data_IF_259097836963
#
_entry.id   IF_259097836963
#
_cell.length_a   1.000
_cell.length_b   1.000
_cell.length_c   1.000
_cell.angle_alpha   90.00
_cell.angle_beta   90.00
_cell.angle_gamma   90.00
#
_symmetry.space_group_name_H-M   'P 1'
#
loop_
_entity.id
_entity.type
_entity.pdbx_description
1 polymer ?
#
# COMPACT_ATOMS: atom_id res chain seq x y z
N UNK A 1 -7.68 -19.45 8.57
CA UNK A 1 -6.01 -18.40 7.69
C UNK A 1 -6.71 -17.43 6.85
N UNK A 2 -7.35 -16.31 6.79
CA UNK A 2 -7.34 -15.24 5.46
C UNK A 2 -5.73 -14.95 5.12
N UNK A 3 -6.29 -14.39 3.82
CA UNK A 3 -4.85 -14.11 3.00
C UNK A 3 -5.63 -13.05 2.18
N UNK A 4 -4.74 -11.93 2.07
CA UNK A 4 -4.88 -10.41 0.97
C UNK A 4 -3.97 -10.49 0.15
N UNK A 5 -4.28 -10.12 -0.77
CA UNK A 5 -3.72 -10.28 -2.13
C UNK A 5 -2.64 -9.26 -1.94
N UNK A 6 -1.30 -9.32 -2.55
CA UNK A 6 -0.51 -8.05 -2.57
C UNK A 6 0.33 -8.24 -3.98
N UNK A 7 -0.22 -9.00 -4.79
CA UNK A 7 0.31 -9.08 -5.82
C UNK A 7 0.18 -10.16 -6.79
N UNK A 8 0.16 -9.46 -8.12
CA UNK A 8 0.63 -11.08 -9.03
C UNK A 8 1.64 -10.98 -10.11
N UNK A 9 2.43 -12.40 -10.26
CA UNK A 9 3.05 -12.89 -11.13
C UNK A 9 3.13 -12.79 -12.49
N UNK A 10 3.29 -11.54 -13.33
CA UNK A 10 2.65 -11.69 -14.42
C UNK A 10 3.79 -11.89 -15.56
N UNK A 11 5.40 -11.98 -15.06
CA UNK A 11 6.29 -12.55 -16.04
C UNK A 11 7.72 -12.59 -14.93
N UNK A 12 8.55 -13.21 -15.93
CA UNK A 12 9.84 -13.77 -15.41
C UNK A 12 10.56 -12.43 -16.07
N UNK A 13 11.84 -12.37 -15.29
CA UNK A 13 12.80 -10.67 -15.91
C UNK A 13 14.02 -11.71 -15.81
N UNK A 14 14.82 -11.48 -17.12
CA UNK A 14 16.11 -12.01 -17.19
C UNK A 14 16.19 -13.80 -16.72
N UNK A 15 17.40 -14.75 -16.59
CA UNK A 15 17.78 -15.69 -16.45
C UNK A 15 17.87 -16.00 -14.62
N UNK A 16 18.09 -14.94 -14.25
CA UNK A 16 18.64 -14.70 -12.98
C UNK A 16 17.50 -15.25 -11.92
N UNK A 17 16.35 -15.47 -12.13
CA UNK A 17 14.97 -15.77 -11.01
C UNK A 17 14.41 -14.35 -10.88
N UNK A 18 14.16 -13.61 -11.18
CA UNK A 18 13.76 -12.28 -11.08
C UNK A 18 12.48 -12.40 -11.88
N UNK A 19 11.15 -12.14 -10.89
CA UNK A 19 10.08 -11.95 -11.51
C UNK A 19 9.53 -10.43 -11.34
N UNK A 20 8.60 -10.24 -12.53
CA UNK A 20 7.44 -8.76 -12.81
C UNK A 20 6.21 -9.36 -11.75
N UNK A 21 5.89 -8.22 -10.96
CA UNK A 21 4.91 -8.39 -9.98
C UNK A 21 4.27 -7.51 -10.28
N UNK A 22 2.79 -7.59 -10.54
CA UNK A 22 1.92 -6.39 -10.37
C UNK A 22 1.53 -6.41 -9.28
N UNK A 23 2.12 -5.04 -9.11
CA UNK A 23 1.43 -5.06 -6.97
C UNK A 23 -0.27 -4.56 -7.10
N UNK A 24 -0.76 -5.23 -6.07
CA UNK A 24 -2.41 -4.64 -5.93
C UNK A 24 -2.39 -4.38 -4.27
N UNK A 25 -1.19 -3.91 -3.58
CA UNK A 25 -1.21 -3.22 -2.49
C UNK A 25 -0.24 -1.74 -2.40
N UNK A 26 -0.71 -0.91 -1.61
CA UNK A 26 -0.04 0.54 -1.77
C UNK A 26 1.00 0.70 -0.88
N UNK A 27 1.40 -0.98 -0.34
CA UNK A 27 2.31 -0.16 0.32
C UNK A 27 3.69 -1.96 -0.05
N UNK A 28 3.82 -1.44 -1.47
CA UNK A 28 4.70 -2.93 -2.30
C UNK A 28 6.22 -2.92 -1.79
N UNK A 29 6.71 -1.60 -0.89
CA UNK A 29 7.80 -1.63 -0.01
C UNK A 29 8.05 -2.44 0.72
N UNK A 30 7.41 -2.50 1.74
CA UNK A 30 7.08 -2.99 2.90
C UNK A 30 7.31 -4.60 2.60
N UNK A 31 5.51 -5.03 1.76
CA UNK A 31 5.36 -5.70 1.45
C UNK A 31 6.06 -7.15 0.61
N UNK A 32 7.03 -6.57 0.01
CA UNK A 32 8.04 -6.95 -1.10
C UNK A 32 9.81 -6.92 -0.30
N UNK A 33 9.84 -6.16 0.93
CA UNK A 33 11.41 -5.97 1.46
C UNK A 33 12.16 -7.22 1.71
N UNK A 34 13.14 -7.35 1.60
CA UNK A 34 14.08 -8.71 2.06
C UNK A 34 13.46 -9.21 3.15
N UNK A 35 13.67 -10.37 3.06
CA UNK A 35 13.50 -11.23 3.85
C UNK A 35 11.90 -11.34 4.70
N UNK A 36 10.82 -10.67 3.55
CA UNK A 36 9.29 -10.92 3.82
C UNK A 36 8.97 -12.15 3.44
N UNK A 37 8.31 -12.40 4.31
CA UNK A 37 7.40 -14.41 3.83
C UNK A 37 6.09 -13.74 3.16
N UNK A 38 5.69 -14.32 2.54
CA UNK A 38 4.31 -14.25 1.43
C UNK A 38 4.07 -15.66 1.25
N UNK A 39 2.76 -15.57 1.19
CA UNK A 39 2.28 -16.68 1.00
C UNK A 39 2.07 -17.00 -1.29
N UNK A 40 2.17 -18.17 -1.47
CA UNK A 40 2.26 -18.20 -3.00
C UNK A 40 0.96 -19.01 -3.29
N UNK A 41 -0.26 -18.93 -4.29
CA UNK A 41 -0.69 -18.80 -4.52
C UNK A 41 -0.96 -19.04 -6.24
N UNK A 42 -1.61 -20.29 -6.61
CA UNK A 42 -2.13 -20.40 -8.08
C UNK A 42 -3.19 -19.97 -8.43
N UNK A 43 -3.49 -20.09 -10.01
CA UNK A 43 -4.62 -19.14 -10.70
C UNK A 43 -6.16 -20.13 -10.12
N UNK A 44 -5.91 -20.70 -9.48
CA UNK A 44 -7.34 -21.29 -9.01
C UNK A 44 -7.49 -20.75 -7.38
N UNK A 45 -6.78 -20.10 -6.73
CA UNK A 45 -6.94 -19.34 -5.80
C UNK A 45 -6.42 -20.47 -5.04
N UNK A 46 -5.67 -21.39 -5.15
CA UNK A 46 -5.42 -22.86 -4.04
C UNK A 46 -3.76 -22.42 -3.85
N UNK A 47 -4.02 -22.97 -2.00
CA UNK A 47 -2.05 -22.58 -1.42
C UNK A 47 -1.24 -23.22 -1.82
N UNK A 48 0.05 -22.98 -2.80
CA UNK A 48 1.40 -23.61 -3.16
C UNK A 48 2.20 -23.59 -1.88
N UNK A 49 3.11 -22.98 -1.43
CA UNK A 49 3.71 -22.87 -0.69
C UNK A 49 4.05 -21.48 -0.36
N UNK A 50 4.76 -21.37 0.75
CA UNK A 50 5.59 -20.06 1.66
C UNK A 50 6.97 -19.50 0.52
N UNK A 51 7.38 -18.59 0.44
CA UNK A 51 8.46 -18.06 -0.37
C UNK A 51 8.79 -16.73 0.68
N UNK A 52 9.99 -16.87 0.49
CA UNK A 52 10.79 -15.80 1.13
C UNK A 52 11.41 -14.46 0.37
N UNK A 53 11.48 -13.43 0.50
CA UNK A 53 12.08 -12.16 -0.42
C UNK A 53 13.41 -12.00 -0.14
N UNK A 54 14.09 -12.58 -1.53
CA UNK A 54 15.54 -12.18 -1.49
C UNK A 54 16.17 -11.05 -2.18
N UNK A 55 15.11 -10.31 -2.70
CA UNK A 55 15.76 -9.04 -3.43
C UNK A 55 14.24 -8.21 -3.75
N UNK A 56 13.95 -6.78 -3.67
CA UNK A 56 12.93 -6.04 -4.33
C UNK A 56 13.47 -4.62 -5.02
N UNK A 57 12.48 -4.21 -5.92
CA UNK A 57 13.44 -3.01 -6.38
C UNK A 57 12.11 -2.64 -7.76
N UNK A 58 11.54 -1.12 -7.86
CA UNK A 58 10.83 -0.66 -8.81
C UNK A 58 11.26 -1.03 -10.04
N UNK A 59 10.64 -1.20 -11.19
CA UNK A 59 11.23 -0.99 -12.21
C UNK A 59 9.88 -0.27 -13.49
N UNK A 60 9.34 0.83 -13.80
CA UNK A 60 8.36 1.17 -14.34
C UNK A 60 7.47 0.79 -13.47
N UNK A 61 5.85 0.24 -14.11
CA UNK A 61 4.68 -0.37 -13.47
C UNK A 61 4.72 -1.67 -12.71
N UNK A 62 5.96 -2.40 -11.98
CA UNK A 62 6.36 -3.44 -11.90
C UNK A 62 6.99 -3.43 -10.21
N UNK A 63 6.58 -4.37 -9.86
CA UNK A 63 8.05 -4.45 -8.67
C UNK A 63 8.72 -6.01 -9.51
N UNK A 64 9.94 -5.99 -9.42
CA UNK A 64 10.57 -7.05 -9.52
C UNK A 64 11.63 -7.48 -8.59
N UNK A 65 10.99 -8.46 -8.19
CA UNK A 65 11.21 -9.64 -6.68
C UNK A 65 12.12 -10.96 -7.46
N UNK A 66 12.69 -11.43 -6.38
CA UNK A 66 13.62 -12.74 -6.64
C UNK A 66 13.39 -13.18 -5.05
N UNK A 67 12.67 -14.51 -5.27
CA UNK A 67 12.76 -15.35 -3.72
C UNK A 67 14.00 -16.02 -3.58
N UNK A 68 14.34 -16.11 -1.97
CA UNK A 68 15.26 -17.06 -1.39
C UNK A 68 15.34 -18.77 -1.97
N UNK A 69 16.58 -18.37 -2.80
CA UNK A 69 16.90 -20.28 -3.10
C UNK A 69 16.39 -20.57 -4.52
N UNK A 70 16.00 -19.66 -5.33
CA UNK A 70 15.30 -19.95 -6.91
C UNK A 70 15.67 -18.91 -7.69
N UNK A 71 16.85 -18.53 -7.47
CA UNK A 71 18.00 -17.68 -8.51
C UNK A 71 18.11 -18.24 -10.13
N UNK A 72 17.46 -19.25 -10.54
CA UNK A 72 17.47 -19.10 -12.16
C UNK A 72 16.01 -19.34 -12.45
N UNK A 73 15.78 -18.80 -13.97
CA UNK A 73 14.48 -19.03 -14.17
C UNK A 73 13.60 -20.16 -14.64
N UNK A 74 14.44 -21.55 -14.90
CA UNK A 74 13.57 -22.63 -14.45
C UNK A 74 13.02 -22.83 -13.63
N UNK A 75 13.63 -22.56 -12.11
CA UNK A 75 12.63 -22.58 -10.86
C UNK A 75 11.38 -21.46 -10.97
N UNK A 76 11.17 -20.71 -11.41
CA UNK A 76 10.15 -19.33 -10.83
C UNK A 76 9.31 -19.50 -12.18
N UNK A 77 9.63 -19.79 -13.68
CA UNK A 77 8.68 -19.84 -15.00
C UNK A 77 7.28 -19.99 -14.46
N UNK A 78 7.32 -21.54 -13.86
CA UNK A 78 5.71 -22.67 -13.31
C UNK A 78 5.01 -21.33 -12.68
N UNK A 79 5.72 -20.12 -11.85
CA UNK A 79 4.91 -19.27 -11.06
C UNK A 79 4.45 -17.99 -11.99
N UNK A 80 4.52 -18.17 -13.12
CA UNK A 80 3.65 -17.23 -13.80
C UNK A 80 2.29 -17.29 -13.89
N UNK A 81 1.28 -16.18 -13.93
CA UNK A 81 0.00 -16.40 -13.24
C UNK A 81 -0.30 -16.90 -11.77
N UNK A 82 0.55 -16.83 -11.06
CA UNK A 82 0.39 -17.11 -9.39
C UNK A 82 0.60 -15.72 -8.68
N UNK A 83 -0.77 -15.54 -7.15
CA UNK A 83 -0.70 -14.54 -6.84
C UNK A 83 0.40 -14.81 -5.23
N UNK A 84 0.38 -13.14 -5.09
CA UNK A 84 1.08 -13.24 -3.70
C UNK A 84 0.37 -12.95 -2.83
N UNK A 85 0.56 -13.48 -1.34
CA UNK A 85 -0.38 -12.97 -0.68
C UNK A 85 0.46 -12.76 0.89
N UNK A 86 -0.43 -12.34 1.79
CA UNK A 86 0.07 -11.71 2.99
C UNK A 86 -1.14 -12.34 4.00
N UNK A 87 -0.69 -13.50 5.01
CA UNK A 87 -1.26 -13.87 6.43
C UNK A 87 -1.67 -12.73 6.83
N UNK A 88 -3.10 -12.65 7.42
CA UNK A 88 -3.90 -11.53 8.23
C UNK A 88 -3.10 -11.58 9.66
N UNK A 89 -1.91 -12.88 10.11
CA UNK A 89 -1.37 -12.27 11.53
C UNK A 89 0.02 -11.77 10.85
N UNK A 90 0.24 -12.14 9.37
CA UNK A 90 1.56 -11.52 9.25
C UNK A 90 1.36 -9.94 8.27
N UNK A 91 0.18 -9.62 8.50
CA UNK A 91 -0.11 -8.18 8.09
C UNK A 91 0.46 -7.07 9.31
N UNK A 92 1.92 -7.08 9.47
CA UNK A 92 2.51 -6.03 10.22
C UNK A 92 1.56 -4.96 11.33
N UNK A 93 1.36 -5.36 12.43
CA UNK A 93 1.16 -4.36 13.12
C UNK A 93 1.85 -2.88 12.75
N UNK A 94 0.45 -2.13 11.88
CA UNK A 94 1.32 -0.98 11.23
C UNK A 94 1.91 -0.23 12.39
N UNK A 95 2.90 0.47 11.97
CA UNK A 95 3.81 1.25 12.91
C UNK A 95 3.06 2.55 13.49
N UNK A 96 2.63 3.04 15.14
CA UNK A 96 1.74 3.75 14.95
C UNK A 96 1.62 5.01 14.34
N UNK A 97 0.55 5.00 13.32
CA UNK A 97 0.24 6.17 12.53
C UNK A 97 0.92 5.88 10.90
N UNK A 98 0.36 4.47 10.88
CA UNK A 98 -0.07 4.09 9.28
C UNK A 98 -1.10 3.14 9.20
N UNK A 99 -1.96 3.33 8.31
CA UNK A 99 -3.08 3.10 7.50
C UNK A 99 -3.56 2.78 6.36
N UNK A 100 -3.99 1.48 6.25
CA UNK A 100 -4.69 1.18 5.05
C UNK A 100 -5.34 2.34 4.34
N UNK A 101 -5.04 2.35 2.57
CA UNK A 101 -5.71 3.57 2.24
C UNK A 101 -7.47 3.40 2.24
N UNK A 102 -8.00 1.97 1.77
CA UNK A 102 -9.07 1.75 2.13
C UNK A 102 -9.83 2.16 3.56
N UNK A 103 -8.66 1.89 4.47
CA UNK A 103 -9.87 2.53 6.07
C UNK A 103 -9.44 4.19 6.02
N UNK A 104 -8.88 5.00 5.49
CA UNK A 104 -8.81 5.89 4.97
C UNK A 104 -9.50 7.18 4.16
N UNK A 105 -9.49 6.54 3.32
CA UNK A 105 -11.06 7.28 2.05
C UNK A 105 -11.92 6.89 2.99
N UNK A 106 -12.92 7.84 2.67
CA UNK A 106 -14.76 7.63 3.37
C UNK A 106 -14.44 8.59 4.33
N UNK A 107 -13.23 9.10 5.28
CA UNK A 107 -13.41 9.45 7.13
C UNK A 107 -13.74 10.73 6.76
N UNK A 108 -13.98 11.49 7.71
CA UNK A 108 -14.23 12.94 7.37
C UNK A 108 -13.47 13.81 8.10
N UNK A 109 -12.58 14.40 7.96
CA UNK A 109 -12.02 15.32 8.28
C UNK A 109 -12.56 16.82 9.16
N UNK A 110 -12.21 17.03 10.35
CA UNK A 110 -11.99 17.81 11.39
C UNK A 110 -10.90 19.06 11.63
N UNK A 111 -11.01 19.70 12.09
CA UNK A 111 -10.32 20.65 12.81
C UNK A 111 -11.19 21.55 13.68
N UNK A 112 -11.01 20.81 15.24
CA UNK A 112 -12.16 21.07 16.04
C UNK A 112 -13.20 20.70 16.09
N UNK A 113 -14.27 21.30 16.01
CA UNK A 113 -15.48 20.90 16.11
C UNK A 113 -16.08 21.17 14.65
N UNK A 114 -15.36 22.09 13.37
CA UNK A 114 -15.35 22.00 11.99
C UNK A 114 -15.39 21.04 11.56
N UNK A 115 -16.13 20.55 10.16
CA UNK A 115 -16.20 19.34 8.93
C UNK A 115 -15.61 20.05 8.18
N UNK A 116 -14.10 19.37 7.81
CA UNK A 116 -13.68 20.76 7.01
C UNK A 116 -14.31 19.59 5.24
N UNK A 117 -14.47 18.40 5.06
CA UNK A 117 -14.87 17.57 4.16
C UNK A 117 -14.66 15.76 4.40
N UNK A 118 -14.55 15.04 3.28
CA UNK A 118 -14.08 13.93 3.59
C UNK A 118 -13.21 13.52 2.95
N UNK A 119 -12.13 12.16 2.66
CA UNK A 119 -11.20 12.21 1.94
C UNK A 119 -11.78 11.40 0.90
N UNK A 120 -11.03 11.74 0.11
CA UNK A 120 -11.90 10.61 -1.64
C UNK A 120 -10.89 10.48 -2.02
N UNK A 121 -9.44 10.81 -1.50
CA UNK A 121 -8.20 9.71 -2.53
C UNK A 121 -6.71 10.51 -1.76
N UNK A 122 -6.01 9.35 -2.19
CA UNK A 122 -4.34 9.54 -1.40
C UNK A 122 -3.80 9.96 -2.69
N UNK A 123 -3.24 10.46 -2.58
CA UNK A 123 -1.73 11.07 -3.59
C UNK A 123 -0.17 10.50 -3.03
N UNK A 124 0.49 9.96 -3.81
CA UNK A 124 1.64 9.51 -3.83
C UNK A 124 2.91 9.96 -4.71
N UNK A 125 3.13 11.38 -4.45
CA UNK A 125 4.04 12.28 -4.99
C UNK A 125 5.67 12.05 -4.49
N UNK A 126 5.60 11.01 -3.77
CA UNK A 126 7.02 10.36 -3.61
C UNK A 126 7.76 10.32 -2.41
N UNK A 127 7.43 12.14 -1.42
CA UNK A 127 8.03 11.98 -0.21
C UNK A 127 7.41 12.31 1.11
N UNK A 128 5.73 12.34 0.65
CA UNK A 128 4.72 12.13 1.61
C UNK A 128 3.24 11.79 0.92
N UNK A 129 2.58 11.11 1.46
CA UNK A 129 1.22 10.87 1.07
C UNK A 129 0.91 12.22 1.01
N UNK A 130 -0.22 12.43 0.25
CA UNK A 130 -0.95 13.97 0.24
C UNK A 130 -2.56 13.08 0.09
N UNK A 131 -3.51 13.51 0.96
CA UNK A 131 -4.64 13.18 1.27
C UNK A 131 -5.59 14.00 0.51
N UNK A 132 -6.39 13.87 -0.46
CA UNK A 132 -7.62 14.76 -1.20
C UNK A 132 -8.70 14.90 -0.47
N UNK A 133 -9.01 15.94 0.42
CA UNK A 133 -10.31 16.08 1.04
C UNK A 133 -10.85 16.74 0.30
N UNK A 134 -12.55 16.17 -0.10
CA UNK A 134 -13.20 16.95 -1.05
C UNK A 134 -14.22 17.69 -0.41
N UNK A 135 -14.06 19.26 -0.38
CA UNK A 135 -15.17 20.15 0.56
C UNK A 135 -16.27 20.53 0.03
N UNK A 136 -17.04 20.87 0.71
CA UNK A 136 -18.76 21.65 0.12
C UNK A 136 -18.74 22.75 -0.15
N UNK A 137 -18.76 22.92 -1.53
CA UNK A 137 -18.89 24.68 -2.11
C UNK A 137 -17.54 25.12 -2.37
N UNK A 138 -16.07 24.36 -2.31
CA UNK A 138 -15.00 24.63 -2.19
C UNK A 138 -14.01 23.73 -2.95
N UNK A 139 -12.68 24.57 -3.55
CA UNK A 139 -12.01 23.19 -4.20
C UNK A 139 -11.96 21.93 -3.02
N UNK A 140 -11.10 21.27 -3.87
CA UNK A 140 -10.20 19.86 -2.78
C UNK A 140 -9.34 20.54 -2.05
N UNK A 141 -9.05 20.46 -1.16
CA UNK A 141 -7.65 20.76 -0.07
C UNK A 141 -6.46 19.33 0.13
N UNK A 142 -5.58 19.91 -0.42
CA UNK A 142 -4.75 18.39 -0.61
C UNK A 142 -3.91 18.73 1.04
N UNK A 143 -3.96 17.65 1.77
CA UNK A 143 -3.34 17.70 3.34
C UNK A 143 -2.27 16.54 2.81
N UNK A 144 -1.06 17.37 3.65
CA UNK A 144 0.26 16.35 3.19
C UNK A 144 -0.51 15.17 4.30
N UNK A 145 -0.21 14.05 4.83
CA UNK A 145 0.29 13.05 5.28
C UNK A 145 1.66 13.32 6.73
N UNK A 146 1.18 14.47 7.20
CA UNK A 146 2.66 14.68 8.13
C UNK A 146 2.32 14.94 9.83
N UNK A 147 3.01 14.72 10.81
CA UNK A 147 2.86 14.66 12.36
C UNK A 147 1.90 15.83 12.50
N UNK A 148 2.48 17.34 11.75
CA UNK A 148 1.59 18.90 12.10
C UNK A 148 0.71 18.77 11.83
N UNK A 149 0.25 17.62 10.53
CA UNK A 149 -0.92 18.41 9.59
C UNK A 149 -2.28 17.43 10.32
N UNK A 150 -1.76 16.40 10.21
CA UNK A 150 -3.07 15.14 11.05
C UNK A 150 -2.96 14.60 12.34
N UNK A 151 -3.40 15.13 13.04
CA UNK A 151 -2.99 15.11 14.36
C UNK A 151 -3.53 13.73 14.82
N UNK A 152 -4.53 12.90 14.29
CA UNK A 152 -5.29 12.06 14.73
C UNK A 152 -6.08 11.45 14.08
N UNK A 153 -6.13 10.08 13.85
CA UNK A 153 -7.13 9.15 13.18
C UNK A 153 -8.22 8.18 13.67
N UNK A 154 -9.25 8.41 13.62
CA UNK A 154 -9.68 7.73 14.54
C UNK A 154 -11.14 6.39 13.72
N UNK A 155 -10.63 5.82 12.84
CA UNK A 155 -11.50 4.58 12.14
C UNK A 155 -12.62 4.61 12.80
N UNK A 156 -12.75 4.35 14.16
CA UNK A 156 -13.74 3.39 14.56
C UNK A 156 -14.87 4.83 14.30
N UNK A 157 -14.47 5.80 14.76
CA UNK A 157 -15.39 6.88 14.91
C UNK A 157 -15.36 7.38 13.28
N UNK A 158 -15.26 7.13 12.21
CA UNK A 158 -14.96 7.64 11.07
C UNK A 158 -14.32 9.10 10.78
N UNK A 159 -13.64 9.23 11.98
CA UNK A 159 -13.18 10.95 12.31
C UNK A 159 -11.53 10.67 12.09
N UNK A 160 -10.93 11.73 11.14
CA UNK A 160 -9.43 12.11 10.82
C UNK A 160 -9.64 14.04 11.83
N UNK A 161 -9.08 14.08 12.73
CA UNK A 161 -8.30 15.56 13.24
C UNK A 161 -7.31 15.61 12.49
N UNK A 162 -7.54 17.44 11.99
CA UNK A 162 -6.23 17.68 11.59
C UNK A 162 -5.95 19.41 11.90
N UNK A 163 -4.48 19.97 11.70
CA UNK A 163 -4.44 20.76 11.82
C UNK A 163 -4.14 22.07 10.50
N UNK A 164 -5.05 22.95 9.63
CA UNK A 164 -4.55 23.44 8.55
C UNK A 164 -3.56 24.66 8.93
N UNK A 165 -2.38 24.43 8.44
CA UNK A 165 -1.24 25.47 8.76
C UNK A 165 -1.12 26.10 7.50
N UNK A 166 -0.94 27.23 7.66
CA UNK A 166 -0.82 29.02 7.01
C UNK A 166 -0.26 28.29 5.43
N UNK A 167 -1.23 29.24 4.54
CA UNK A 167 -1.07 27.88 3.15
C UNK A 167 -1.25 27.24 2.39
N UNK A 168 -1.75 25.92 3.17
CA UNK A 168 -2.47 24.95 2.84
C UNK A 168 -3.73 25.15 2.39
N UNK A 169 -4.80 25.73 3.20
CA UNK A 169 -5.80 26.38 2.28
C UNK A 169 -5.66 27.65 2.02
N UNK A 170 -6.08 28.10 0.85
CA UNK A 170 -6.13 29.10 0.16
C UNK A 170 -7.57 29.45 0.25
N UNK A 171 -7.71 30.43 1.23
CA UNK A 171 -9.04 31.04 1.73
C UNK A 171 -9.25 32.14 0.04
N UNK A 172 -9.64 31.75 -0.68
CA UNK A 172 -10.12 32.82 -1.59
C UNK A 172 -11.97 33.45 -1.61
#
# INVERSE_FOLDING_TARGET
MNYFNVGKIVNTQGLQGEMRVLSVTDFSEERFKKGAELALFDEKDQFVQTVIIASHRKHKNFDIIKFKDMYHINAIEKYKGYSLKVAEEDLNDLDDGEFYYHEIIGLDVYEGDNLIGTIKEILQPGANDVWVVKRKGKRDLLLPYIPPVVLNVDIPNNRVEVEILEGLDDED
#
